data_IF_847803099651
#
_entry.id   IF_847803099651
#
_cell.length_a   1.000
_cell.length_b   1.000
_cell.length_c   1.000
_cell.angle_alpha   90.00
_cell.angle_beta   90.00
_cell.angle_gamma   90.00
#
_symmetry.space_group_name_H-M   'P 1'
#
loop_
_entity.id
_entity.type
_entity.pdbx_description
1 polymer ?
#
# COMPACT_ATOMS: atom_id res chain seq x y z
N UNK A 1 -23.63 -30.63 21.64
CA UNK A 1 -24.24 -31.91 21.35
C UNK A 1 -25.90 -30.50 20.77
N UNK A 2 -25.77 -30.52 19.57
CA UNK A 2 -27.42 -30.45 18.94
C UNK A 2 -28.48 -31.23 18.83
N UNK A 3 -29.97 -30.77 19.38
CA UNK A 3 -30.54 -31.60 19.98
C UNK A 3 -31.28 -31.99 18.56
N UNK A 4 -31.16 -33.22 18.73
CA UNK A 4 -32.35 -33.78 16.94
C UNK A 4 -33.74 -33.67 16.73
N UNK A 5 -34.13 -33.54 18.31
CA UNK A 5 -35.36 -33.96 18.90
C UNK A 5 -36.59 -32.85 18.31
N UNK A 6 -36.30 -31.81 17.59
CA UNK A 6 -37.27 -31.03 17.16
C UNK A 6 -37.92 -31.28 15.67
N UNK A 7 -38.23 -32.92 15.49
CA UNK A 7 -38.87 -33.11 14.16
C UNK A 7 -40.15 -32.63 14.22
N UNK A 8 -40.47 -31.81 13.68
CA UNK A 8 -41.91 -31.25 13.74
C UNK A 8 -42.73 -32.88 12.62
N UNK A 9 -43.80 -33.46 13.91
CA UNK A 9 -44.58 -34.56 13.14
C UNK A 9 -45.46 -34.06 12.44
N UNK A 10 -44.73 -33.91 10.58
CA UNK A 10 -44.93 -33.85 9.50
C UNK A 10 -45.88 -35.06 9.19
N UNK A 11 -47.71 -35.02 9.66
CA UNK A 11 -48.37 -35.97 8.64
C UNK A 11 -48.06 -36.26 7.42
N UNK A 12 -48.15 -37.64 7.30
CA UNK A 12 -47.59 -38.78 6.47
C UNK A 12 -48.19 -38.51 4.77
N UNK A 13 -48.53 -36.88 4.43
CA UNK A 13 -48.50 -36.50 3.13
C UNK A 13 -46.94 -36.63 2.50
N UNK A 14 -46.90 -37.23 1.07
CA UNK A 14 -46.52 -37.52 0.70
C UNK A 14 -46.33 -36.18 -0.78
N UNK A 15 -45.22 -35.43 -0.69
CA UNK A 15 -44.93 -34.15 -1.16
C UNK A 15 -44.91 -34.12 -2.78
N UNK A 16 -44.73 -33.56 -4.02
CA UNK A 16 -44.99 -33.43 -5.06
C UNK A 16 -44.40 -32.17 -5.29
N UNK A 17 -42.60 -32.40 -6.09
CA UNK A 17 -42.07 -31.21 -6.39
C UNK A 17 -42.11 -31.19 -7.77
N UNK A 18 -42.08 -29.98 -8.78
CA UNK A 18 -42.51 -29.86 -9.87
C UNK A 18 -41.11 -29.67 -10.40
N UNK A 19 -40.90 -30.13 -11.51
CA UNK A 19 -39.32 -30.50 -12.21
C UNK A 19 -39.17 -29.00 -12.68
N UNK A 20 -39.87 -28.00 -12.80
CA UNK A 20 -39.45 -26.96 -13.56
C UNK A 20 -40.43 -25.47 -12.91
N UNK A 21 -39.71 -25.14 -11.95
CA UNK A 21 -40.38 -23.66 -11.54
C UNK A 21 -41.28 -23.75 -10.85
N UNK A 22 -42.53 -24.98 -10.15
CA UNK A 22 -43.68 -24.45 -9.41
C UNK A 22 -42.67 -24.68 -7.63
N UNK A 23 -43.90 -24.22 -7.16
CA UNK A 23 -43.77 -24.23 -5.72
C UNK A 23 -44.40 -26.14 -4.69
N UNK A 24 -43.68 -27.14 -4.28
CA UNK A 24 -43.86 -27.98 -3.83
C UNK A 24 -45.27 -27.69 -3.35
N UNK A 25 -45.91 -29.11 -3.38
CA UNK A 25 -47.49 -29.32 -2.69
C UNK A 25 -47.48 -30.86 -2.07
N UNK A 26 -48.08 -31.07 -1.14
CA UNK A 26 -49.04 -32.49 -0.87
C UNK A 26 -49.81 -33.38 -1.42
N UNK A 27 -49.51 -34.19 -1.56
CA UNK A 27 -50.83 -35.06 -2.57
C UNK A 27 -51.94 -34.95 -1.46
N UNK A 28 -52.87 -35.16 -2.51
CA UNK A 28 -54.38 -34.65 -2.29
C UNK A 28 -55.01 -33.25 -1.21
N UNK A 29 -54.33 -32.28 -1.48
CA UNK A 29 -54.38 -30.96 -1.77
C UNK A 29 -54.61 -30.23 -2.69
N UNK A 30 -55.49 -29.52 -2.97
CA UNK A 30 -56.30 -28.56 -3.34
C UNK A 30 -55.52 -28.29 -5.04
N UNK A 31 -54.62 -27.91 -4.57
CA UNK A 31 -53.25 -27.64 -5.47
C UNK A 31 -52.62 -28.48 -6.37
N UNK A 32 -52.90 -30.02 -5.74
CA UNK A 32 -52.68 -31.03 -6.34
C UNK A 32 -53.83 -31.34 -7.02
N UNK A 33 -54.82 -31.42 -7.04
CA UNK A 33 -55.90 -31.41 -7.85
C UNK A 33 -56.07 -30.40 -8.97
N UNK A 34 -55.69 -29.09 -8.71
CA UNK A 34 -55.45 -28.29 -10.09
C UNK A 34 -54.63 -28.54 -10.67
N UNK A 35 -53.36 -29.03 -10.41
CA UNK A 35 -52.22 -29.53 -11.10
C UNK A 35 -52.76 -30.40 -12.02
N UNK A 36 -53.49 -31.71 -11.62
CA UNK A 36 -53.78 -32.62 -11.79
C UNK A 36 -55.21 -32.56 -13.17
N UNK A 37 -55.98 -32.32 -12.88
CA UNK A 37 -57.21 -31.64 -13.56
C UNK A 37 -57.38 -30.64 -14.56
N UNK A 38 -56.45 -29.39 -14.17
CA UNK A 38 -56.40 -27.98 -14.90
C UNK A 38 -57.57 -26.92 -13.90
N UNK A 39 -58.81 -27.80 -12.97
CA UNK A 39 -59.70 -26.99 -12.81
C UNK A 39 -59.85 -27.18 -11.31
N UNK A 40 -60.37 -26.15 -10.31
CA UNK A 40 -60.76 -25.77 -8.83
C UNK A 40 -61.16 -26.75 -7.94
N UNK A 41 -61.25 -27.69 -7.54
CA UNK A 41 -61.93 -28.63 -6.52
C UNK A 41 -63.45 -27.91 -6.69
N UNK A 42 -64.73 -29.01 -6.85
CA UNK A 42 -66.22 -28.20 -6.91
C UNK A 42 -66.35 -28.16 -5.28
N UNK A 43 -66.96 -26.98 -5.26
CA UNK A 43 -66.91 -26.36 -4.06
C UNK A 43 -65.99 -25.89 -3.40
N UNK A 44 -64.64 -25.56 -3.95
CA UNK A 44 -63.73 -24.35 -2.83
C UNK A 44 -63.19 -23.61 -4.00
N UNK A 45 -64.03 -22.61 -3.31
CA UNK A 45 -63.15 -20.88 -3.75
C UNK A 45 -61.89 -20.59 -3.24
N UNK A 46 -61.73 -19.28 -4.16
CA UNK A 46 -59.91 -18.91 -3.01
C UNK A 46 -60.04 -18.46 -1.79
N UNK A 47 -60.93 -18.01 -1.88
CA UNK A 47 -61.32 -17.42 -0.18
C UNK A 47 -61.56 -19.09 1.32
N UNK A 48 -61.35 -20.19 0.33
CA UNK A 48 -61.76 -21.34 1.57
C UNK A 48 -60.40 -21.75 1.04
N UNK A 49 -59.01 -21.62 1.02
CA UNK A 49 -57.79 -22.17 1.40
C UNK A 49 -57.50 -21.49 2.48
N UNK A 50 -56.84 -22.20 3.09
CA UNK A 50 -55.82 -22.42 4.53
C UNK A 50 -54.94 -21.10 4.18
N UNK A 51 -55.02 -19.89 5.03
CA UNK A 51 -54.41 -18.39 4.52
C UNK A 51 -52.57 -18.99 4.52
N UNK A 52 -52.65 -19.82 5.65
CA UNK A 52 -51.08 -20.48 5.83
C UNK A 52 -50.29 -20.91 4.63
N UNK A 53 -51.09 -21.74 4.12
CA UNK A 53 -50.37 -22.86 3.34
C UNK A 53 -51.08 -22.72 1.86
N UNK A 54 -51.89 -21.75 1.43
CA UNK A 54 -53.19 -21.64 0.53
C UNK A 54 -53.48 -22.35 -0.46
N UNK A 55 -53.53 -23.59 -0.04
CA UNK A 55 -54.12 -25.03 -0.43
C UNK A 55 -52.82 -26.05 -0.82
N UNK A 56 -51.51 -25.64 -0.54
CA UNK A 56 -50.39 -26.59 -0.74
C UNK A 56 -50.15 -27.66 0.15
N UNK A 57 -50.92 -27.62 1.21
CA UNK A 57 -50.63 -28.41 2.53
C UNK A 57 -49.57 -28.45 3.15
N UNK A 58 -48.32 -27.79 2.33
CA UNK A 58 -47.41 -27.62 3.27
C UNK A 58 -46.85 -26.49 3.48
N UNK A 59 -46.04 -25.76 4.43
CA UNK A 59 -45.20 -24.73 4.74
C UNK A 59 -43.59 -24.41 4.64
N UNK A 60 -42.95 -23.63 4.05
CA UNK A 60 -41.68 -24.13 4.05
C UNK A 60 -40.94 -23.57 5.52
N UNK A 61 -40.14 -24.18 5.84
CA UNK A 61 -39.22 -23.87 7.64
C UNK A 61 -38.78 -22.21 6.96
N UNK A 62 -39.18 -21.12 7.62
CA UNK A 62 -38.65 -19.81 7.95
C UNK A 62 -37.39 -19.89 7.75
N UNK A 63 -36.62 -20.41 8.67
CA UNK A 63 -35.04 -20.72 8.54
C UNK A 63 -34.83 -21.05 7.25
N UNK A 64 -34.67 -22.28 6.62
CA UNK A 64 -33.82 -22.81 5.64
C UNK A 64 -34.62 -22.47 4.10
N UNK A 65 -36.01 -22.20 4.17
CA UNK A 65 -36.60 -21.79 3.22
C UNK A 65 -36.83 -23.51 2.10
N UNK A 66 -37.18 -24.85 3.07
CA UNK A 66 -37.30 -25.34 2.46
C UNK A 66 -35.94 -26.32 1.82
N UNK A 67 -35.00 -25.72 2.02
CA UNK A 67 -33.76 -26.48 0.98
C UNK A 67 -32.92 -27.12 2.40
N UNK A 68 -33.25 -27.28 3.30
CA UNK A 68 -32.98 -28.16 4.45
C UNK A 68 -31.32 -27.97 5.12
N UNK A 69 -30.86 -26.99 4.42
CA UNK A 69 -29.45 -26.23 4.79
C UNK A 69 -29.44 -24.45 4.46
N UNK A 70 -28.59 -23.85 5.51
CA UNK A 70 -28.23 -22.63 5.04
C UNK A 70 -26.89 -22.07 4.64
N UNK A 71 -26.79 -21.56 3.39
CA UNK A 71 -25.41 -20.46 3.22
C UNK A 71 -24.72 -20.42 4.46
N UNK A 72 -23.60 -20.58 4.45
CA UNK A 72 -22.60 -20.26 5.44
C UNK A 72 -22.28 -18.42 5.44
N UNK A 73 -22.70 -17.80 6.78
CA UNK A 73 -22.14 -16.67 6.39
C UNK A 73 -21.15 -15.77 5.66
N UNK A 74 -20.00 -16.51 6.72
CA UNK A 74 -18.37 -16.34 6.51
C UNK A 74 -18.44 -16.31 4.91
N UNK A 75 -19.21 -17.80 4.21
CA UNK A 75 -18.02 -18.24 3.08
C UNK A 75 -18.86 -18.34 1.72
N UNK A 76 -20.37 -17.69 2.18
CA UNK A 76 -21.70 -17.63 1.27
C UNK A 76 -22.34 -19.31 1.06
N UNK A 77 -21.79 -20.30 1.63
CA UNK A 77 -21.97 -21.47 1.08
C UNK A 77 -20.43 -21.61 0.09
N UNK A 78 -19.54 -20.84 -0.78
CA UNK A 78 -18.26 -21.54 -1.41
C UNK A 78 -17.20 -22.18 -1.01
N UNK A 79 -17.39 -22.57 0.59
CA UNK A 79 -16.57 -22.99 1.14
C UNK A 79 -14.70 -22.56 1.35
N UNK A 80 -14.70 -21.53 0.76
CA UNK A 80 -13.84 -20.89 0.73
C UNK A 80 -13.59 -19.67 1.55
N UNK A 81 -12.67 -19.19 2.10
CA UNK A 81 -12.78 -17.95 2.76
C UNK A 81 -11.14 -17.26 1.99
N UNK A 82 -11.49 -15.77 1.79
CA UNK A 82 -9.73 -15.04 1.48
C UNK A 82 -9.38 -13.93 2.52
N UNK A 83 -8.60 -14.25 3.34
CA UNK A 83 -8.12 -13.35 4.13
C UNK A 83 -6.78 -12.66 3.38
N UNK A 84 -6.82 -10.92 3.71
CA UNK A 84 -5.17 -10.38 3.12
C UNK A 84 -5.10 -9.49 4.13
N UNK A 85 -3.53 -9.71 4.51
CA UNK A 85 -3.06 -8.77 5.55
C UNK A 85 -2.81 -7.40 4.65
N UNK A 86 -3.41 -6.30 4.98
CA UNK A 86 -2.89 -4.65 4.43
C UNK A 86 -1.68 -4.69 5.15
N UNK A 87 -0.38 -4.22 4.81
CA UNK A 87 0.65 -3.55 4.75
C UNK A 87 0.48 -2.01 4.40
N UNK A 88 0.95 -1.54 5.24
CA UNK A 88 1.65 0.18 4.51
C UNK A 88 3.09 0.36 4.63
N UNK A 89 3.61 0.49 3.66
CA UNK A 89 4.83 0.62 3.61
C UNK A 89 4.91 1.99 3.07
N UNK A 90 6.25 2.37 4.08
CA UNK A 90 6.61 3.87 3.77
C UNK A 90 8.11 3.81 3.60
N UNK A 91 8.55 4.69 2.15
CA UNK A 91 10.07 4.48 1.77
C UNK A 91 10.52 6.53 2.18
N UNK A 92 11.60 6.35 3.06
CA UNK A 92 11.88 7.80 2.75
C UNK A 92 13.95 7.49 2.40
N UNK A 93 14.43 8.59 2.16
CA UNK A 93 15.53 8.60 1.59
C UNK A 93 16.36 9.57 2.88
N UNK A 94 17.24 8.68 3.33
CA UNK A 94 18.28 9.29 4.70
C UNK A 94 19.76 9.66 3.81
N UNK A 95 20.09 11.55 3.90
CA UNK A 95 21.26 11.79 2.98
C UNK A 95 22.06 12.60 4.14
N UNK A 96 23.18 12.52 3.68
CA UNK A 96 24.37 13.22 4.80
C UNK A 96 24.92 13.75 3.60
N UNK A 97 25.38 15.76 3.29
CA UNK A 97 26.64 15.82 2.68
C UNK A 97 27.99 16.22 3.49
N UNK A 98 29.12 15.78 3.25
CA UNK A 98 30.29 16.94 3.70
C UNK A 98 30.85 17.39 3.03
N UNK A 99 31.32 18.51 3.28
CA UNK A 99 32.17 19.44 2.19
C UNK A 99 33.59 20.17 3.44
N UNK A 100 34.60 19.54 2.28
CA UNK A 100 36.07 19.90 2.87
C UNK A 100 36.12 21.44 3.04
N UNK A 101 37.15 21.51 4.44
CA UNK A 101 37.31 23.09 4.57
C UNK A 101 38.06 23.77 3.91
N UNK A 102 36.57 24.98 3.54
CA UNK A 102 37.24 26.20 2.02
C UNK A 102 36.25 27.25 3.18
N UNK A 103 37.04 28.31 2.60
CA UNK A 103 36.56 30.11 2.97
C UNK A 103 35.40 29.95 2.04
N UNK A 104 34.68 29.28 1.14
CA UNK A 104 33.33 29.25 0.30
C UNK A 104 32.35 28.36 1.47
N UNK A 105 30.94 29.49 1.89
CA UNK A 105 29.58 28.74 2.85
C UNK A 105 29.72 27.16 2.13
N UNK A 106 29.22 26.33 2.95
CA UNK A 106 28.60 25.26 2.47
C UNK A 106 27.00 25.25 1.62
N UNK A 107 26.78 26.15 1.94
CA UNK A 107 25.06 26.37 1.23
C UNK A 107 25.66 26.86 -0.10
N UNK A 108 26.51 28.01 -0.40
CA UNK A 108 26.98 27.68 -1.65
C UNK A 108 27.34 26.41 -2.51
N UNK A 109 28.37 25.74 -1.68
CA UNK A 109 28.92 23.92 -2.26
C UNK A 109 27.40 23.49 -2.36
N UNK A 110 26.59 22.69 -1.78
CA UNK A 110 25.41 22.51 -2.23
C UNK A 110 24.58 22.97 -3.02
N UNK A 111 25.00 23.91 -4.24
CA UNK A 111 24.36 24.44 -4.93
C UNK A 111 24.86 23.94 -6.69
N UNK A 112 26.53 24.01 -6.42
CA UNK A 112 27.10 23.47 -7.60
C UNK A 112 27.54 21.88 -7.66
N UNK A 113 27.72 21.57 -9.06
CA UNK A 113 28.79 19.68 -9.20
C UNK A 113 30.26 20.34 -9.00
N UNK A 114 30.58 18.89 -8.92
CA UNK A 114 32.13 18.67 -8.62
C UNK A 114 32.33 17.24 -9.71
N UNK A 115 33.68 17.13 -9.76
CA UNK A 115 34.27 15.92 -10.82
C UNK A 115 34.05 14.69 -10.22
N UNK A 116 33.33 13.41 -10.58
CA UNK A 116 32.77 12.40 -9.52
C UNK A 116 33.93 11.52 -9.41
N UNK A 117 34.46 11.29 -8.46
CA UNK A 117 36.01 10.88 -7.81
C UNK A 117 35.29 9.31 -7.89
N UNK A 118 34.37 8.76 -7.05
CA UNK A 118 33.75 8.04 -7.01
C UNK A 118 32.28 8.03 -6.55
N UNK A 119 31.53 6.81 -7.24
CA UNK A 119 30.08 7.02 -7.14
C UNK A 119 29.38 4.97 -7.12
N UNK A 120 29.42 4.87 -5.76
CA UNK A 120 28.67 3.52 -5.86
C UNK A 120 27.59 3.59 -5.16
N UNK A 121 27.11 2.13 -5.61
CA UNK A 121 25.39 2.36 -5.23
C UNK A 121 25.20 0.54 -4.53
N UNK A 122 25.54 0.19 -3.44
CA UNK A 122 24.96 -1.02 -2.92
C UNK A 122 24.06 -1.36 -2.17
N UNK A 123 23.49 -2.88 -1.54
CA UNK A 123 22.46 -2.49 -0.24
C UNK A 123 23.12 -1.85 0.80
N UNK A 124 24.72 -2.19 1.16
CA UNK A 124 25.12 -1.87 2.49
C UNK A 124 26.58 -1.37 1.89
N UNK A 125 27.04 0.06 1.51
CA UNK A 125 28.43 0.13 1.06
C UNK A 125 29.18 0.24 2.13
N UNK A 126 30.88 0.17 2.10
CA UNK A 126 31.97 -0.12 2.75
C UNK A 126 32.31 1.56 3.19
N UNK A 127 32.71 2.31 4.02
CA UNK A 127 33.61 3.00 4.56
C UNK A 127 34.54 3.21 3.48
N UNK A 128 35.35 4.29 3.06
CA UNK A 128 37.18 4.72 2.26
C UNK A 128 37.85 4.16 3.29
N UNK A 129 38.69 3.61 2.49
CA UNK A 129 40.05 3.35 3.82
C UNK A 129 41.41 3.40 3.11
N UNK A 130 41.13 4.30 1.82
CA UNK A 130 42.68 4.10 0.83
C UNK A 130 42.35 5.75 0.49
N UNK A 131 41.48 6.40 0.63
CA UNK A 131 41.60 7.59 0.28
C UNK A 131 42.63 8.50 0.95
N UNK A 132 43.41 9.16 0.15
CA UNK A 132 44.78 10.03 -0.09
C UNK A 132 44.62 11.13 1.22
N UNK A 133 43.39 11.50 1.45
CA UNK A 133 43.12 12.39 2.65
C UNK A 133 42.21 11.72 3.83
N UNK A 134 42.98 11.99 4.84
CA UNK A 134 42.57 10.79 5.65
C UNK A 134 41.04 11.64 6.57
N UNK A 135 41.06 12.47 6.71
CA UNK A 135 39.92 13.28 6.82
C UNK A 135 38.60 12.38 6.11
N UNK A 136 38.43 12.64 4.85
CA UNK A 136 37.67 12.70 4.22
C UNK A 136 37.11 10.15 4.10
N UNK A 137 37.88 9.66 4.80
CA UNK A 137 38.43 8.22 5.16
C UNK A 137 37.64 8.19 6.64
N UNK A 138 37.31 9.14 7.33
CA UNK A 138 37.07 9.19 8.94
C UNK A 138 35.44 10.02 8.66
N UNK A 139 35.18 10.69 8.02
CA UNK A 139 34.08 11.48 7.76
C UNK A 139 33.01 10.15 7.26
N UNK A 140 33.31 9.55 6.12
CA UNK A 140 32.77 8.63 5.39
C UNK A 140 32.38 7.37 5.95
N UNK A 141 33.44 6.59 7.27
CA UNK A 141 32.77 5.87 8.45
C UNK A 141 31.89 6.67 9.14
N UNK A 142 31.96 7.81 9.57
CA UNK A 142 31.13 8.34 10.64
C UNK A 142 29.73 8.47 9.53
N UNK A 143 29.73 8.81 8.67
CA UNK A 143 28.29 8.80 8.14
C UNK A 143 27.81 7.17 7.61
N UNK A 144 28.36 6.49 7.33
CA UNK A 144 28.08 4.69 7.03
C UNK A 144 27.36 4.77 8.66
N UNK A 145 27.92 4.93 9.50
CA UNK A 145 27.93 3.97 10.71
C UNK A 145 26.59 5.03 11.41
N UNK A 146 26.49 5.99 11.01
CA UNK A 146 25.41 7.23 11.40
C UNK A 146 24.33 6.89 11.17
N UNK A 147 24.36 6.40 9.48
CA UNK A 147 23.15 5.84 9.10
C UNK A 147 22.32 4.31 9.15
N UNK A 148 23.66 3.64 9.18
CA UNK A 148 23.10 2.22 10.09
C UNK A 148 22.85 2.54 11.61
N UNK A 149 23.18 2.75 12.48
CA UNK A 149 22.53 3.44 13.52
C UNK A 149 20.91 3.98 13.65
N UNK A 150 20.58 4.63 12.67
CA UNK A 150 19.59 5.45 12.21
C UNK A 150 18.50 4.44 12.06
N UNK A 151 18.98 3.42 11.25
CA UNK A 151 17.95 2.02 10.60
C UNK A 151 17.57 1.04 11.73
N UNK A 152 18.83 0.58 12.17
CA UNK A 152 18.82 -0.46 13.19
C UNK A 152 17.80 -0.57 14.24
N UNK A 153 17.08 -1.92 13.72
CA UNK A 153 15.89 -2.22 14.29
C UNK A 153 14.25 -0.88 14.58
N UNK A 154 14.43 -0.31 13.22
CA UNK A 154 13.42 0.49 12.70
C UNK A 154 13.37 0.48 11.65
N UNK A 155 13.79 0.58 10.18
CA UNK A 155 13.78 0.10 9.22
C UNK A 155 14.47 -0.74 8.91
N UNK A 156 14.68 -0.78 7.06
CA UNK A 156 15.39 -1.85 6.47
C UNK A 156 15.95 -0.62 5.40
N UNK A 157 17.68 -0.89 5.51
CA UNK A 157 17.98 -0.34 4.39
C UNK A 157 18.35 -0.98 3.06
N UNK A 158 17.29 -0.77 1.75
CA UNK A 158 17.06 -1.26 0.56
C UNK A 158 18.35 -0.62 -0.32
N UNK A 159 18.86 0.39 -0.07
CA UNK A 159 20.28 0.57 -1.10
C UNK A 159 20.34 1.82 -0.51
N UNK A 160 22.07 2.16 -0.58
CA UNK A 160 22.91 2.87 -0.37
C UNK A 160 23.69 3.60 -1.15
N UNK A 161 24.01 4.35 -1.47
CA UNK A 161 24.53 5.47 -2.22
C UNK A 161 26.07 6.28 -1.84
N UNK A 162 26.93 6.12 -1.86
CA UNK A 162 28.07 6.39 -1.90
C UNK A 162 28.92 7.75 -2.95
N UNK A 163 28.71 9.18 -2.47
CA UNK A 163 29.42 9.95 -3.70
C UNK A 163 30.56 10.66 -3.07
N UNK A 164 32.06 10.21 -3.78
CA UNK A 164 32.51 11.60 -3.58
C UNK A 164 33.07 12.57 -4.89
N UNK A 165 32.73 13.69 -4.66
CA UNK A 165 33.38 14.93 -5.71
C UNK A 165 34.23 15.59 -5.16
N UNK A 166 34.65 16.22 -6.25
CA UNK A 166 35.57 17.19 -5.85
C UNK A 166 35.43 18.32 -6.98
N UNK A 167 34.69 19.23 -6.13
CA UNK A 167 34.42 20.52 -6.36
C UNK A 167 35.47 21.33 -6.35
N UNK A 168 35.74 21.72 -7.89
CA UNK A 168 36.87 22.60 -8.38
C UNK A 168 36.54 24.00 -7.39
N UNK A 169 37.87 24.64 -7.09
CA UNK A 169 37.70 26.02 -6.05
C UNK A 169 38.64 26.59 -6.52
N UNK A 170 38.95 27.71 -7.74
CA UNK A 170 40.00 28.89 -7.61
C UNK A 170 40.13 30.06 -7.14
N UNK A 171 41.21 30.34 -6.27
CA UNK A 171 41.11 31.04 -5.51
C UNK A 171 41.92 32.63 -6.20
N UNK A 172 40.55 33.99 -6.62
CA UNK A 172 41.78 34.79 -7.52
C UNK A 172 41.71 35.85 -6.12
N UNK A 173 42.83 36.12 -6.22
CA UNK A 173 43.06 37.68 -5.67
C UNK A 173 43.50 39.05 -6.67
N UNK A 174 42.89 39.97 -6.73
CA UNK A 174 42.66 41.15 -7.66
C UNK A 174 43.01 42.35 -7.19
N UNK A 175 43.65 43.25 -8.11
CA UNK A 175 43.69 44.83 -7.71
C UNK A 175 43.50 45.90 -8.60
N UNK A 176 42.10 46.52 -7.65
CA UNK A 176 41.12 47.54 -8.81
C UNK A 176 41.39 48.52 -8.29
N UNK A 177 42.49 49.45 -8.76
CA UNK A 177 43.19 50.28 -8.67
C UNK A 177 44.04 50.60 -7.35
N UNK A 178 43.71 51.18 -6.52
CA UNK A 178 44.10 51.03 -4.74
C UNK A 178 43.87 49.40 -4.45
N UNK A 179 43.12 49.30 -4.30
CA UNK A 179 41.58 48.38 -4.24
C UNK A 179 42.27 47.03 -3.79
N UNK A 180 43.13 46.15 -3.09
CA UNK A 180 42.98 44.59 -3.31
C UNK A 180 41.47 43.75 -2.75
N UNK A 181 41.31 42.91 -3.23
CA UNK A 181 40.50 42.03 -2.86
C UNK A 181 40.80 40.23 -3.57
N UNK A 182 39.44 39.91 -2.76
CA UNK A 182 39.78 38.49 -3.17
C UNK A 182 38.09 37.85 -3.66
N UNK A 183 38.16 37.33 -4.71
CA UNK A 183 36.75 36.35 -4.87
C UNK A 183 37.45 35.07 -4.64
N UNK A 184 36.42 33.86 -5.22
CA UNK A 184 36.52 32.88 -5.84
C UNK A 184 35.72 32.17 -6.84
N UNK A 185 35.96 31.25 -7.75
CA UNK A 185 35.57 30.81 -8.69
C UNK A 185 35.57 29.06 -8.18
N UNK A 186 34.26 28.70 -8.18
CA UNK A 186 33.73 27.11 -7.75
C UNK A 186 32.65 26.89 -8.61
N UNK A 187 32.51 25.29 -8.46
CA UNK A 187 32.11 24.54 -9.35
C UNK A 187 32.41 24.41 -10.83
N UNK A 188 31.68 23.46 -11.31
CA UNK A 188 32.05 22.91 -12.86
C UNK A 188 31.16 24.08 -13.51
N UNK A 189 29.98 24.84 -13.06
CA UNK A 189 29.13 25.85 -13.53
C UNK A 189 30.33 27.39 -13.02
N UNK A 190 31.24 27.24 -12.50
CA UNK A 190 32.31 28.56 -12.69
C UNK A 190 31.62 29.59 -11.84
N UNK A 191 30.90 29.23 -10.79
CA UNK A 191 30.14 30.23 -10.01
C UNK A 191 31.24 31.02 -9.43
N UNK A 192 30.40 32.29 -9.11
CA UNK A 192 31.67 33.49 -8.19
C UNK A 192 31.41 34.11 -6.83
N UNK A 193 31.82 33.70 -6.08
CA UNK A 193 31.38 34.18 -4.66
C UNK A 193 32.54 35.05 -4.04
N UNK A 194 32.07 35.95 -3.81
CA UNK A 194 32.68 37.81 -3.61
C UNK A 194 32.13 38.01 -2.29
N UNK A 195 32.96 38.08 -1.46
CA UNK A 195 32.05 38.24 0.19
C UNK A 195 32.45 39.96 0.14
N UNK A 196 33.15 40.33 -0.17
CA UNK A 196 33.30 41.90 -0.02
C UNK A 196 33.08 42.46 -1.92
N UNK A 197 31.86 42.45 -2.40
CA UNK A 197 31.85 42.87 -3.26
C UNK A 197 32.21 44.36 -3.39
N UNK A 198 33.31 44.93 -4.07
CA UNK A 198 33.32 46.42 -4.68
C UNK A 198 32.04 47.03 -5.08
N UNK A 199 31.26 47.50 -4.23
CA UNK A 199 30.01 48.18 -4.71
C UNK A 199 29.94 49.63 -5.22
N UNK A 200 31.15 49.59 -6.39
CA UNK A 200 31.21 50.75 -7.49
C UNK A 200 31.97 50.40 -8.82
N UNK A 201 31.33 49.40 -9.22
CA UNK A 201 31.50 48.81 -10.63
C UNK A 201 30.83 49.90 -11.50
N UNK A 202 31.61 51.21 -11.76
CA UNK A 202 31.39 51.98 -12.90
C UNK A 202 31.82 51.01 -14.36
N UNK A 203 30.73 50.55 -15.12
CA UNK A 203 31.19 50.04 -16.29
C UNK A 203 31.77 51.35 -17.25
N UNK A 204 33.05 50.86 -17.52
CA UNK A 204 33.95 51.97 -17.82
C UNK A 204 33.46 51.82 -19.59
#
# INVERSE_FOLDING_TARGET
QSDLSRGYPSSGTAVVRPPCGGLAYGIGTPIHFMARAGVPPPGIGQHDLCHFCQGRGIRECSHCKGHGKKPCSACGGSGSMRTYIKLRVQFAVERSDYYGQCDIPEKLLSKVGGQVILSECQPYVLPLKKYPVQEINEVSRQMCAAHFEKCIGRCRIIKQRHCLEAVPVAKVHYCLGSREGTFWIYGVEHYCYVPHYPSKCTLL
#
